data_IF_814434597389
#
_entry.id   IF_814434597389
#
_cell.length_a   1.000
_cell.length_b   1.000
_cell.length_c   1.000
_cell.angle_alpha   90.00
_cell.angle_beta   90.00
_cell.angle_gamma   90.00
#
_symmetry.space_group_name_H-M   'P 1'
#
loop_
_entity.id
_entity.type
_entity.pdbx_description
1 polymer ?
#
# COMPACT_ATOMS: atom_id res chain seq x y z
N UNK A 1 5.96 0.62 -17.29
CA UNK A 1 4.92 1.59 -16.34
C UNK A 1 5.34 2.40 -15.40
N UNK A 2 4.66 3.32 -15.35
CA UNK A 2 4.78 4.07 -14.05
C UNK A 2 4.38 3.85 -13.32
N UNK A 3 4.43 3.91 -11.33
CA UNK A 3 3.84 3.29 -10.57
C UNK A 3 2.50 3.77 -10.30
N UNK A 4 2.22 5.08 -10.76
CA UNK A 4 1.00 5.45 -10.59
C UNK A 4 -0.19 4.84 -11.16
N UNK A 5 0.63 4.46 -12.61
CA UNK A 5 -0.13 3.80 -13.86
C UNK A 5 -0.68 2.70 -13.04
N UNK A 6 0.30 1.54 -12.93
CA UNK A 6 -0.13 0.27 -11.99
C UNK A 6 -1.02 0.20 -11.15
N UNK A 7 -0.80 1.34 -9.89
CA UNK A 7 -1.89 2.02 -8.79
C UNK A 7 -3.42 1.77 -9.34
N UNK A 8 -3.37 2.82 -10.73
CA UNK A 8 -4.72 2.86 -11.17
C UNK A 8 -5.08 2.19 -11.95
N UNK A 9 -4.07 0.80 -12.22
CA UNK A 9 -4.76 -0.62 -13.26
C UNK A 9 -4.94 -1.42 -11.87
N UNK A 10 -4.63 -1.46 -10.58
CA UNK A 10 -4.91 -2.29 -9.28
C UNK A 10 -6.76 -2.36 -8.78
N UNK A 11 -6.32 -0.56 -9.07
CA UNK A 11 -7.77 0.01 -8.32
C UNK A 11 -8.98 0.42 -9.45
N UNK A 12 -8.45 0.10 -10.59
CA UNK A 12 -9.71 -0.01 -11.41
C UNK A 12 -9.94 1.54 -11.85
N UNK A 13 -9.16 2.40 -11.67
CA UNK A 13 -9.31 4.04 -11.94
C UNK A 13 -8.90 4.79 -13.31
N UNK A 14 -9.86 5.56 -13.58
CA UNK A 14 -9.94 6.02 -14.97
C UNK A 14 -8.15 6.80 -14.97
N UNK A 15 -7.93 6.63 -16.19
CA UNK A 15 -6.30 7.43 -16.22
C UNK A 15 -6.46 8.92 -16.73
N UNK A 16 -7.83 9.23 -16.99
CA UNK A 16 -7.94 10.75 -17.61
C UNK A 16 -8.68 11.25 -16.43
N UNK A 17 -8.78 11.01 -15.22
CA UNK A 17 -9.99 11.99 -13.71
C UNK A 17 -8.94 11.95 -12.94
N UNK A 18 -8.54 12.91 -12.18
CA UNK A 18 -7.60 13.40 -11.56
C UNK A 18 -8.24 13.35 -9.52
N UNK A 19 -7.91 12.92 -8.95
CA UNK A 19 -8.40 12.31 -7.65
C UNK A 19 -7.53 12.92 -6.55
N UNK A 20 -6.72 13.74 -6.80
CA UNK A 20 -5.97 14.61 -5.81
C UNK A 20 -6.35 15.36 -4.93
N UNK A 21 -5.40 16.02 -4.05
CA UNK A 21 -5.67 17.52 -3.59
C UNK A 21 -5.48 18.65 -4.81
N UNK A 22 -6.43 19.65 -4.65
CA UNK A 22 -5.65 21.16 -5.33
C UNK A 22 -3.93 21.89 -5.30
N UNK A 23 -3.70 22.27 -5.73
CA UNK A 23 -2.35 22.61 -5.85
C UNK A 23 -2.20 23.59 -4.64
N UNK A 24 -3.43 24.54 -4.67
CA UNK A 24 -3.48 25.29 -3.46
C UNK A 24 -2.70 24.31 -2.26
N UNK A 25 -3.73 23.76 -2.10
CA UNK A 25 -3.75 22.80 -0.73
C UNK A 25 -2.17 22.58 -0.45
N UNK A 26 -1.62 22.06 -1.55
CA UNK A 26 0.06 21.43 -1.53
C UNK A 26 1.34 22.90 -1.05
N UNK A 27 0.70 23.95 -2.05
CA UNK A 27 1.67 24.99 -1.59
C UNK A 27 1.13 25.80 -0.25
N UNK A 28 0.22 25.59 0.28
CA UNK A 28 0.32 25.89 1.81
C UNK A 28 0.72 25.52 2.62
N UNK A 29 1.15 24.28 2.59
CA UNK A 29 1.91 23.46 3.73
C UNK A 29 3.40 23.10 2.81
N UNK A 30 3.73 23.54 1.99
CA UNK A 30 5.36 23.51 1.80
C UNK A 30 5.28 25.18 2.02
N UNK A 31 4.47 25.92 1.77
CA UNK A 31 5.16 27.65 2.72
C UNK A 31 5.15 27.79 4.15
N UNK A 32 4.35 26.47 4.61
CA UNK A 32 4.04 26.88 6.40
C UNK A 32 5.68 26.01 7.06
N UNK A 33 6.13 24.85 6.12
CA UNK A 33 6.83 23.95 6.49
C UNK A 33 7.91 24.53 5.99
N UNK A 34 8.15 25.55 5.34
CA UNK A 34 9.60 26.39 4.44
C UNK A 34 10.23 25.26 3.65
N UNK A 35 9.67 24.58 2.44
CA UNK A 35 9.96 23.37 2.45
C UNK A 35 9.18 22.86 0.95
N UNK A 36 9.56 22.38 -0.46
CA UNK A 36 9.13 21.41 -1.44
C UNK A 36 8.84 20.24 -1.56
N UNK A 37 7.85 19.83 -1.65
CA UNK A 37 7.90 18.39 -1.54
C UNK A 37 8.59 17.93 -3.04
N UNK A 38 9.39 17.06 -2.92
CA UNK A 38 9.82 15.95 -3.67
C UNK A 38 8.59 15.67 -4.81
N UNK A 39 9.18 15.68 -6.26
CA UNK A 39 8.57 15.62 -7.38
C UNK A 39 7.43 14.51 -7.24
N UNK A 40 7.84 13.41 -6.69
CA UNK A 40 6.62 12.00 -6.80
C UNK A 40 6.23 12.32 -5.39
N UNK A 41 6.26 12.52 -4.58
CA UNK A 41 5.62 12.88 -3.37
C UNK A 41 4.02 14.16 -3.80
N UNK A 42 4.87 15.17 -4.38
CA UNK A 42 3.91 16.19 -5.16
C UNK A 42 2.52 15.31 -6.02
N UNK A 43 3.22 14.80 -6.87
CA UNK A 43 2.72 13.97 -8.17
C UNK A 43 1.30 13.15 -7.46
N UNK A 44 1.87 12.37 -6.67
CA UNK A 44 0.83 11.41 -5.93
C UNK A 44 0.36 12.23 -5.49
N UNK A 45 0.12 13.40 -4.27
CA UNK A 45 -1.09 13.64 -3.74
C UNK A 45 -1.89 15.03 -4.22
N UNK A 46 -1.20 15.33 -5.96
CA UNK A 46 -2.10 15.99 -6.78
C UNK A 46 -2.91 15.01 -7.81
N UNK A 47 -2.57 13.47 -7.59
CA UNK A 47 -2.76 12.80 -8.38
C UNK A 47 -4.30 11.60 -8.18
N UNK A 48 -3.41 11.26 -6.97
CA UNK A 48 -4.18 10.03 -5.86
C UNK A 48 -4.53 10.23 -4.52
N UNK A 49 -4.22 11.19 -4.02
CA UNK A 49 -4.18 11.56 -2.88
C UNK A 49 -5.38 11.39 -2.26
N UNK A 50 -6.60 12.04 -3.21
CA UNK A 50 -8.02 11.50 -2.32
C UNK A 50 -8.89 10.12 -2.30
N UNK A 51 -8.25 9.57 -3.34
CA UNK A 51 -8.59 8.01 -2.99
C UNK A 51 -8.83 7.54 -1.98
N UNK A 52 -10.01 7.67 -1.08
CA UNK A 52 -10.19 6.99 0.09
C UNK A 52 -10.02 5.24 0.47
N UNK A 53 -9.89 4.24 -0.70
CA UNK A 53 -9.97 2.88 -0.66
C UNK A 53 -8.36 2.82 -0.68
N UNK A 54 -7.71 3.61 -1.67
CA UNK A 54 -6.21 3.65 -1.36
C UNK A 54 -5.37 4.00 -0.57
N UNK A 55 -6.15 4.98 0.22
CA UNK A 55 -5.16 6.17 1.15
C UNK A 55 -5.61 6.09 2.47
N UNK A 56 -6.58 5.09 2.93
CA UNK A 56 -7.22 5.10 4.33
C UNK A 56 -7.97 3.90 4.39
N UNK A 57 -7.88 2.43 3.83
CA UNK A 57 -8.74 1.84 4.27
C UNK A 57 -7.63 0.59 4.94
N UNK A 58 -6.49 0.87 5.59
CA UNK A 58 -5.60 0.22 6.25
C UNK A 58 -4.74 1.29 6.87
N UNK A 59 -3.14 1.63 5.94
CA UNK A 59 -2.49 2.89 6.41
C UNK A 59 -2.95 3.96 5.98
N UNK A 60 -2.51 5.39 6.50
CA UNK A 60 -3.25 6.35 6.40
C UNK A 60 -2.39 7.33 5.77
N UNK A 61 -2.66 7.76 4.20
CA UNK A 61 -1.86 9.22 3.64
C UNK A 61 -2.10 10.50 4.94
N UNK A 62 -1.60 11.00 5.16
CA UNK A 62 -1.55 12.21 5.74
C UNK A 62 -2.11 13.42 4.82
N UNK A 63 -3.05 13.99 5.34
CA UNK A 63 -3.52 15.08 4.56
C UNK A 63 -2.67 16.07 4.66
N UNK A 64 -2.91 17.39 3.55
CA UNK A 64 -1.54 18.37 3.01
C UNK A 64 -2.32 19.61 4.10
N UNK A 65 -1.75 19.38 4.99
CA UNK A 65 -2.20 20.44 6.47
C UNK A 65 -1.14 19.84 7.51
N UNK A 66 -1.23 20.50 8.63
CA UNK A 66 -1.09 20.22 10.37
C UNK A 66 -0.81 18.67 9.68
N UNK A 67 -1.03 17.89 9.39
CA UNK A 67 -1.01 16.32 9.24
C UNK A 67 0.13 16.29 9.29
N UNK A 68 0.68 16.73 8.53
CA UNK A 68 2.50 16.71 7.41
C UNK A 68 3.24 17.38 8.30
N UNK A 69 3.95 16.49 8.70
CA UNK A 69 5.23 17.87 9.81
C UNK A 69 6.24 16.95 9.32
N UNK A 70 7.32 17.32 10.31
CA UNK A 70 9.10 17.34 10.82
C UNK A 70 8.83 16.08 12.09
N UNK A 71 9.16 15.17 11.85
CA UNK A 71 9.61 14.47 13.52
C UNK A 71 11.12 15.17 13.94
N UNK A 72 11.09 14.64 15.70
CA UNK A 72 12.18 15.60 16.08
C UNK A 72 14.26 14.97 15.23
N UNK A 73 14.06 14.21 14.66
CA UNK A 73 14.84 14.28 14.29
C UNK A 73 14.90 13.90 12.43
N UNK A 74 14.17 15.41 12.58
CA UNK A 74 13.79 15.95 10.74
C UNK A 74 14.02 15.07 9.61
N UNK A 75 12.92 13.92 9.83
CA UNK A 75 11.67 13.48 8.84
C UNK A 75 10.73 14.01 8.61
N UNK A 76 10.42 14.23 6.88
CA UNK A 76 9.19 14.86 7.10
C UNK A 76 8.15 14.08 6.94
N UNK A 77 7.32 13.40 7.89
CA UNK A 77 6.42 12.41 7.63
C UNK A 77 5.06 12.80 7.28
N UNK A 78 4.58 12.00 6.56
CA UNK A 78 3.76 11.98 5.53
C UNK A 78 2.60 11.03 5.62
N UNK A 79 2.92 9.72 6.13
CA UNK A 79 2.20 8.53 6.18
C UNK A 79 2.45 8.08 7.48
N UNK A 80 1.20 7.21 7.56
CA UNK A 80 1.13 6.52 9.23
C UNK A 80 0.40 5.28 8.88
N UNK A 81 1.18 4.30 10.41
CA UNK A 81 0.26 2.92 10.53
C UNK A 81 -1.00 3.19 10.95
N UNK A 82 -2.16 2.53 10.74
CA UNK A 82 -3.56 2.56 11.07
C UNK A 82 -4.10 2.83 12.60
N UNK A 83 -2.87 1.40 13.53
CA UNK A 83 -2.97 2.02 15.13
C UNK A 83 -1.88 3.26 15.34
N UNK A 84 -1.10 3.75 14.48
CA UNK A 84 -0.12 4.64 14.79
C UNK A 84 0.67 4.20 15.23
N UNK A 85 1.31 3.55 15.34
CA UNK A 85 2.47 2.32 15.55
C UNK A 85 3.77 2.33 14.94
N UNK A 86 3.43 2.85 13.82
CA UNK A 86 4.70 3.37 13.30
C UNK A 86 4.35 4.32 11.95
N UNK A 87 5.19 5.30 11.68
CA UNK A 87 4.92 6.57 10.60
C UNK A 87 6.50 6.57 9.63
N UNK A 88 5.84 6.80 8.12
CA UNK A 88 6.87 6.91 7.35
C UNK A 88 7.15 8.71 6.88
N UNK A 89 8.32 8.42 6.30
CA UNK A 89 8.61 10.37 6.02
C UNK A 89 9.83 9.96 5.30
N UNK A 90 10.39 10.96 4.70
CA UNK A 90 11.81 11.21 3.59
C UNK A 90 12.65 11.99 4.83
N UNK A 91 13.57 12.08 4.54
CA UNK A 91 14.50 12.64 5.49
C UNK A 91 14.92 14.34 4.87
N UNK A 92 14.87 14.60 5.63
CA UNK A 92 15.05 16.33 5.19
C UNK A 92 16.12 17.10 4.31
N UNK A 93 17.02 16.46 4.22
CA UNK A 93 18.60 16.18 3.13
C UNK A 93 17.61 15.82 1.75
N UNK A 94 17.25 14.74 1.71
CA UNK A 94 16.78 14.13 0.49
C UNK A 94 15.76 14.58 -0.20
N UNK A 95 15.21 16.08 -0.04
CA UNK A 95 13.48 16.45 0.04
C UNK A 95 13.99 17.16 -1.51
N UNK A 96 15.10 17.69 -1.86
CA UNK A 96 16.08 17.93 -2.87
C UNK A 96 15.88 17.23 -4.20
N UNK A 97 15.52 15.93 -3.91
CA UNK A 97 15.61 14.71 -4.60
C UNK A 97 14.28 14.61 -5.23
N UNK A 98 14.03 14.33 -6.81
CA UNK A 98 12.44 14.13 -7.35
C UNK A 98 12.14 13.05 -6.91
N UNK A 99 12.50 11.75 -6.34
CA UNK A 99 12.05 10.52 -6.08
C UNK A 99 12.63 10.00 -5.34
N UNK A 100 12.98 10.49 -3.86
CA UNK A 100 13.64 10.07 -2.72
C UNK A 100 13.09 8.42 -2.01
N UNK A 101 14.20 8.39 -1.25
CA UNK A 101 14.14 7.21 -0.24
C UNK A 101 13.07 7.15 0.41
N UNK A 102 12.32 6.49 1.26
CA UNK A 102 11.23 6.79 2.43
C UNK A 102 11.67 5.57 3.39
N UNK A 103 12.04 6.18 4.62
CA UNK A 103 11.84 5.57 5.85
C UNK A 103 10.55 5.32 6.25
N UNK A 104 10.58 4.16 6.92
CA UNK A 104 9.79 3.95 8.36
C UNK A 104 10.07 3.51 9.41
N UNK A 105 9.85 4.69 10.43
CA UNK A 105 10.29 4.56 11.74
C UNK A 105 9.36 3.74 12.25
N UNK A 106 9.95 2.81 13.69
CA UNK A 106 9.09 1.72 14.14
C UNK A 106 9.27 1.66 15.82
N UNK A 107 10.09 2.59 15.82
CA UNK A 107 10.45 3.14 17.18
C UNK A 107 9.37 3.89 18.50
N UNK A 108 9.86 4.51 19.54
CA UNK A 108 9.03 5.65 19.64
C UNK A 108 9.35 7.18 19.11
N UNK A 109 8.97 8.07 19.99
CA UNK A 109 9.46 9.31 19.61
C UNK A 109 10.66 9.56 20.46
N UNK A 110 10.89 9.20 21.76
CA UNK A 110 12.15 8.74 22.45
C UNK A 110 13.25 8.14 21.96
N UNK A 111 13.18 7.39 21.50
CA UNK A 111 13.64 6.52 20.92
C UNK A 111 13.27 5.83 19.54
N UNK A 112 13.56 6.99 18.56
CA UNK A 112 12.96 6.23 17.22
C UNK A 112 13.87 5.58 16.37
N UNK A 113 13.39 4.43 15.59
CA UNK A 113 14.17 3.52 14.98
C UNK A 113 13.61 3.45 13.58
N UNK A 114 14.48 3.94 12.56
CA UNK A 114 14.35 4.63 11.52
C UNK A 114 15.23 3.80 10.27
N UNK A 115 14.14 2.80 9.47
CA UNK A 115 14.51 1.97 8.33
C UNK A 115 14.43 2.38 6.96
N UNK A 116 15.37 1.69 6.31
CA UNK A 116 14.91 2.04 4.60
C UNK A 116 13.73 1.29 4.19
N UNK A 117 12.24 1.22 4.02
CA UNK A 117 10.75 1.07 3.66
C UNK A 117 11.22 0.64 2.20
N UNK A 118 11.49 1.94 1.61
CA UNK A 118 11.05 1.79 0.01
C UNK A 118 12.51 2.37 -0.41
N UNK A 119 13.28 1.85 -1.50
CA UNK A 119 14.51 2.84 -2.16
C UNK A 119 13.86 4.11 -3.14
N UNK A 120 12.39 4.34 -3.08
CA UNK A 120 12.12 5.94 -3.71
C UNK A 120 10.69 5.77 -3.37
N UNK A 121 10.26 6.89 -3.91
CA UNK A 121 8.71 7.54 -2.83
C UNK A 121 7.41 6.76 -3.83
N UNK A 122 8.22 6.66 -5.23
CA UNK A 122 6.69 5.75 -6.01
C UNK A 122 6.74 4.39 -5.62
N UNK A 123 7.61 4.04 -5.57
CA UNK A 123 7.52 2.64 -4.72
C UNK A 123 7.17 2.23 -3.44
N UNK A 124 7.40 3.54 -2.46
CA UNK A 124 6.56 3.34 -1.59
C UNK A 124 4.90 3.38 -1.63
N UNK A 125 4.58 4.14 -2.43
CA UNK A 125 3.25 4.27 -2.98
C UNK A 125 2.30 2.94 -3.56
N UNK A 126 3.57 2.25 -4.33
CA UNK A 126 3.34 1.12 -5.21
C UNK A 126 3.01 0.26 -4.12
N UNK A 127 3.84 -0.14 -2.86
CA UNK A 127 3.44 -1.20 -1.57
C UNK A 127 2.58 -0.54 -1.17
N UNK A 128 2.41 0.56 -0.30
CA UNK A 128 0.99 0.95 0.34
C UNK A 128 -0.20 0.70 -0.23
N UNK A 129 -0.09 0.93 -1.76
CA UNK A 129 -1.65 0.67 -2.96
C UNK A 129 -1.76 -1.20 -2.77
N UNK A 130 -0.57 -2.01 -2.28
CA UNK A 130 -0.48 -3.42 -2.00
C UNK A 130 -1.18 -3.77 -0.71
N UNK A 131 -0.95 -3.13 -0.05
CA UNK A 131 -1.01 -3.23 1.98
C UNK A 131 -2.59 -2.66 1.74
N UNK A 132 -2.79 -1.26 2.02
CA UNK A 132 -4.24 -1.22 1.81
C UNK A 132 -5.07 -1.80 0.62
N UNK A 133 -4.73 -2.24 -0.38
CA UNK A 133 -5.46 -2.89 -0.91
C UNK A 133 -6.09 -4.42 -1.09
N UNK A 134 -4.92 -5.13 -0.05
CA UNK A 134 -5.19 -6.47 0.45
C UNK A 134 -6.03 -6.46 1.71
N UNK A 135 -5.84 -5.13 2.23
CA UNK A 135 -6.42 -5.02 3.71
C UNK A 135 -7.75 -4.06 3.50
N UNK A 136 -8.82 -4.56 2.56
CA UNK A 136 -10.01 -3.68 2.35
C UNK A 136 -10.13 -2.82 1.40
N UNK A 137 -8.85 -2.17 0.80
CA UNK A 137 -9.09 -1.05 0.14
C UNK A 137 -9.44 -1.54 -1.42
N UNK A 138 -9.32 -2.42 -1.50
CA UNK A 138 -9.67 -2.99 -3.22
C UNK A 138 -11.45 -3.82 -2.57
N UNK A 139 -11.86 -3.93 -3.40
CA UNK A 139 -13.30 -4.55 -3.45
C UNK A 139 -13.44 -6.26 -3.19
N UNK A 140 -12.26 -6.72 -3.87
CA UNK A 140 -12.40 -8.30 -3.61
C UNK A 140 -10.68 -9.04 -3.38
N UNK A 141 -11.01 -8.94 -1.76
CA UNK A 141 -9.58 -9.22 -0.97
C UNK A 141 -9.98 -10.36 -0.30
N UNK A 142 -8.71 -10.86 -0.20
CA UNK A 142 -8.78 -12.19 0.92
C UNK A 142 -7.16 -12.49 1.36
N UNK A 143 -7.47 -12.73 3.08
CA UNK A 143 -6.15 -12.96 3.49
C UNK A 143 -5.95 -14.95 4.25
N UNK A 144 -4.96 -14.98 4.30
CA UNK A 144 -4.41 -16.36 4.45
C UNK A 144 -3.59 -16.29 5.59
N UNK A 145 -3.38 -16.54 7.05
CA UNK A 145 -2.75 -16.29 8.19
C UNK A 145 -2.46 -18.31 8.60
N UNK A 146 -1.11 -18.58 8.32
CA UNK A 146 -0.59 -19.72 8.19
C UNK A 146 0.32 -19.56 7.74
N UNK A 147 1.07 -21.62 7.41
CA UNK A 147 2.13 -21.92 7.06
C UNK A 147 1.56 -22.27 5.63
N UNK A 148 1.96 -21.51 4.84
CA UNK A 148 1.78 -22.14 3.26
C UNK A 148 2.81 -22.98 2.57
N UNK A 149 2.02 -23.46 1.93
CA UNK A 149 2.55 -25.07 1.33
C UNK A 149 3.28 -24.91 0.47
N UNK A 150 4.82 -25.47 0.21
CA UNK A 150 5.62 -25.18 -0.99
C UNK A 150 4.92 -25.22 -2.09
N UNK A 151 4.08 -26.26 -2.60
CA UNK A 151 3.71 -26.13 -3.71
C UNK A 151 2.32 -24.91 -4.31
N UNK A 152 2.07 -24.44 -2.99
CA UNK A 152 1.09 -23.41 -3.16
C UNK A 152 2.04 -21.94 -3.88
N UNK A 153 3.29 -22.30 -3.13
CA UNK A 153 4.47 -21.10 -3.25
C UNK A 153 4.50 -21.59 -5.04
N UNK A 154 5.12 -22.46 -5.32
CA UNK A 154 5.61 -22.74 -6.29
C UNK A 154 4.54 -22.72 -7.88
N UNK A 155 3.25 -22.61 -7.03
CA UNK A 155 1.88 -22.40 -8.39
C UNK A 155 1.73 -20.95 -8.22
N UNK A 156 2.35 -20.09 -7.29
CA UNK A 156 2.08 -18.59 -7.46
C UNK A 156 3.04 -18.24 -8.70
N UNK A 157 4.41 -18.63 -7.90
CA UNK A 157 6.03 -17.74 -9.05
C UNK A 157 5.41 -18.39 -9.87
N UNK A 158 4.93 -19.66 -10.81
CA UNK A 158 4.74 -20.10 -11.97
C UNK A 158 3.73 -19.04 -12.71
N UNK A 159 2.89 -18.87 -12.40
CA UNK A 159 1.62 -18.06 -12.37
C UNK A 159 1.74 -16.77 -12.56
N UNK A 160 2.28 -16.05 -11.48
CA UNK A 160 2.13 -14.68 -11.36
C UNK A 160 3.59 -14.26 -11.59
N UNK A 161 3.62 -13.31 -11.93
CA UNK A 161 5.13 -12.29 -12.00
C UNK A 161 5.48 -11.10 -10.51
N UNK A 162 6.86 -12.03 -10.13
CA UNK A 162 7.31 -10.96 -9.13
C UNK A 162 7.21 -9.31 -9.04
N UNK A 163 7.02 -8.62 -8.67
CA UNK A 163 7.12 -7.34 -7.96
C UNK A 163 8.41 -6.97 -7.38
N UNK A 164 9.78 -6.83 -7.93
CA UNK A 164 11.29 -6.91 -7.45
C UNK A 164 11.02 -5.80 -6.70
N UNK A 165 10.57 -4.19 -7.41
CA UNK A 165 10.88 -3.09 -6.66
C UNK A 165 10.35 -2.69 -5.59
N UNK A 166 9.32 -3.69 -5.35
CA UNK A 166 8.73 -3.42 -3.90
C UNK A 166 8.01 -5.16 -2.96
N UNK A 167 8.98 -5.89 -3.71
CA UNK A 167 9.38 -7.22 -2.59
C UNK A 167 10.96 -7.37 -1.94
N UNK A 168 10.81 -8.20 -0.84
CA UNK A 168 12.19 -8.47 -0.31
C UNK A 168 12.12 -9.75 0.41
N UNK A 169 13.02 -9.91 1.41
CA UNK A 169 13.31 -11.49 1.82
C UNK A 169 12.01 -11.78 2.43
N UNK A 170 11.51 -11.15 3.34
CA UNK A 170 10.29 -11.37 4.12
C UNK A 170 8.84 -11.17 3.67
N UNK A 171 9.14 -10.29 2.47
CA UNK A 171 7.56 -10.01 1.50
C UNK A 171 8.04 -10.38 -0.34
N UNK A 172 6.91 -10.95 -0.70
CA UNK A 172 7.06 -11.28 -2.56
C UNK A 172 5.80 -10.79 -2.70
N UNK A 173 5.86 -10.08 -3.50
CA UNK A 173 4.54 -9.32 -4.55
C UNK A 173 4.09 -10.12 -5.64
N UNK A 174 3.00 -10.46 -6.00
CA UNK A 174 3.38 -11.17 -7.53
C UNK A 174 1.89 -10.31 -8.15
N UNK A 175 2.01 -10.64 -9.24
CA UNK A 175 0.87 -9.95 -10.16
C UNK A 175 0.63 -10.72 -11.57
N UNK A 176 -0.13 -10.32 -12.01
CA UNK A 176 -1.02 -10.61 -13.68
C UNK A 176 -1.04 -8.71 -13.67
N UNK A 177 -0.35 -8.41 -14.67
CA UNK A 177 -0.31 -6.61 -15.09
C UNK A 177 -0.55 -5.71 -14.37
N UNK A 178 -0.84 -6.04 -12.63
CA UNK A 178 -1.40 -4.82 -11.86
C UNK A 178 -3.13 -4.68 -12.19
N UNK A 179 -3.77 -6.32 -12.64
CA UNK A 179 -5.00 -6.65 -12.56
C UNK A 179 -5.41 -7.14 -10.73
N UNK A 180 -4.77 -7.65 -10.53
CA UNK A 180 -4.63 -8.49 -9.52
C UNK A 180 -3.00 -8.76 -8.59
N UNK A 181 -2.95 -8.58 -7.23
CA UNK A 181 -1.69 -8.59 -6.49
C UNK A 181 -1.72 -10.01 -5.41
N UNK A 182 -1.18 -10.47 -5.20
CA UNK A 182 -0.56 -11.42 -4.15
C UNK A 182 0.21 -11.36 -3.93
N UNK A 183 0.36 -10.83 -2.09
CA UNK A 183 1.49 -10.75 -1.91
C UNK A 183 2.10 -11.79 -0.21
N UNK A 184 2.92 -12.24 -0.33
CA UNK A 184 2.93 -13.26 0.40
C UNK A 184 4.12 -12.64 1.45
N UNK A 185 4.02 -13.30 3.10
CA UNK A 185 4.41 -12.81 4.18
C UNK A 185 5.70 -13.86 4.44
N UNK A 186 6.65 -13.88 4.66
CA UNK A 186 7.52 -14.80 5.13
C UNK A 186 8.54 -14.41 6.95
N UNK A 187 8.45 -15.70 7.38
CA UNK A 187 8.91 -15.74 8.74
C UNK A 187 10.44 -15.36 8.79
N UNK A 188 11.25 -15.38 10.29
CA UNK A 188 12.42 -15.27 10.56
C UNK A 188 13.16 -16.48 9.38
N UNK A 189 12.52 -17.88 9.77
CA UNK A 189 12.78 -18.99 9.19
C UNK A 189 12.98 -18.87 7.58
N UNK A 190 12.23 -18.29 6.92
CA UNK A 190 11.67 -17.96 5.49
C UNK A 190 10.67 -18.99 4.88
N UNK A 191 10.05 -19.72 5.98
CA UNK A 191 8.64 -20.40 5.84
C UNK A 191 7.15 -19.11 5.56
N UNK A 192 6.83 -19.56 4.08
CA UNK A 192 5.70 -18.13 4.22
C UNK A 192 4.57 -18.61 5.27
N UNK A 193 4.22 -17.67 5.58
CA UNK A 193 3.64 -17.44 6.67
C UNK A 193 1.92 -17.03 6.89
N UNK A 194 2.24 -16.17 5.46
CA UNK A 194 0.52 -15.68 4.99
C UNK A 194 0.43 -15.15 3.63
N UNK A 195 -0.77 -15.20 2.51
CA UNK A 195 -1.10 -14.85 1.96
C UNK A 195 -2.20 -13.82 1.46
N UNK A 196 -2.08 -13.09 1.00
CA UNK A 196 -3.17 -11.34 0.98
C UNK A 196 -3.27 -11.27 -0.39
N UNK A 197 -4.12 -11.24 -1.14
CA UNK A 197 -5.01 -11.06 -2.49
C UNK A 197 -6.07 -9.94 -2.08
N UNK A 198 -5.74 -9.19 -3.61
CA UNK A 198 -6.45 -8.46 -3.42
C UNK A 198 -6.79 -7.85 -5.14
N UNK A 199 -7.95 -7.65 -5.96
CA UNK A 199 -8.56 -7.18 -6.80
C UNK A 199 -9.65 -6.40 -7.19
N UNK A 200 -9.61 -5.60 -8.50
CA UNK A 200 -10.54 -4.89 -8.25
C UNK A 200 -11.45 -5.83 -9.40
N UNK A 201 -11.21 -6.93 -9.73
CA UNK A 201 -12.40 -7.81 -10.21
C UNK A 201 -12.75 -9.36 -9.86
N UNK A 202 -13.93 -9.14 -9.66
CA UNK A 202 -14.68 -10.32 -8.91
C UNK A 202 -14.39 -11.64 -9.77
N UNK A 203 -14.56 -11.84 -11.12
CA UNK A 203 -14.20 -13.04 -11.97
C UNK A 203 -12.76 -13.24 -12.23
N UNK A 204 -11.58 -12.51 -11.55
CA UNK A 204 -10.19 -12.61 -11.35
C UNK A 204 -10.36 -13.65 -10.13
N UNK A 205 -11.30 -12.66 -9.15
CA UNK A 205 -11.04 -12.99 -7.32
C UNK A 205 -11.79 -14.41 -7.46
N UNK A 206 -12.11 -14.82 -7.80
CA UNK A 206 -12.96 -16.38 -8.07
C UNK A 206 -12.38 -17.00 -8.51
N UNK A 207 -11.31 -17.25 -9.90
CA UNK A 207 -10.43 -17.23 -10.47
C UNK A 207 -9.23 -17.83 -9.41
N UNK A 208 -8.39 -17.18 -8.46
CA UNK A 208 -8.00 -16.96 -7.56
C UNK A 208 -8.21 -17.57 -6.38
N UNK A 209 -9.22 -17.66 -5.71
CA UNK A 209 -9.83 -18.46 -4.63
C UNK A 209 -10.01 -20.19 -4.98
N UNK A 210 -10.54 -20.16 -6.64
CA UNK A 210 -10.53 -21.74 -6.91
C UNK A 210 -9.00 -22.57 -7.20
N UNK A 211 -8.05 -21.72 -7.81
CA UNK A 211 -6.90 -22.36 -7.44
C UNK A 211 -5.96 -22.23 -6.41
N UNK A 212 -5.96 -21.61 -6.14
CA UNK A 212 -5.69 -21.21 -4.42
C UNK A 212 -5.97 -22.39 -3.30
N UNK A 213 -6.05 -23.14 -3.54
CA UNK A 213 -6.87 -24.44 -2.46
C UNK A 213 -6.76 -24.42 -1.12
N UNK A 214 -6.65 -23.19 -0.29
CA UNK A 214 -6.35 -22.83 1.22
C UNK A 214 -7.82 -22.53 1.88
N UNK A 215 -7.82 -22.91 3.12
CA UNK A 215 -9.15 -22.41 4.04
C UNK A 215 -8.36 -21.03 4.43
N UNK A 216 -8.87 -19.92 4.17
CA UNK A 216 -8.70 -18.74 3.32
C UNK A 216 -9.30 -18.28 5.25
N UNK A 217 -8.62 -17.57 6.21
CA UNK A 217 -9.10 -17.00 6.57
C UNK A 217 -9.69 -15.79 7.11
N UNK A 218 -9.66 -14.90 5.96
CA UNK A 218 -11.14 -14.20 5.25
C UNK A 218 -10.86 -13.70 3.97
N UNK A 219 -12.56 -13.70 3.70
CA UNK A 219 -12.63 -13.00 2.35
C UNK A 219 -13.58 -11.82 2.24
N UNK A 220 -13.82 -11.12 1.52
CA UNK A 220 -14.58 -10.21 0.98
C UNK A 220 -16.01 -10.29 0.86
N UNK A 221 -16.26 -11.52 0.41
CA UNK A 221 -17.53 -12.32 0.48
C UNK A 221 -18.33 -12.30 2.22
N UNK A 222 -17.36 -12.35 2.67
CA UNK A 222 -18.24 -12.07 4.37
C UNK A 222 -18.80 -11.18 4.52
N UNK A 223 -18.36 -10.02 4.55
CA UNK A 223 -18.80 -8.54 4.62
C UNK A 223 -20.25 -8.35 3.66
N UNK A 224 -20.29 -8.84 2.58
CA UNK A 224 -21.51 -8.81 1.74
C UNK A 224 -22.81 -9.70 2.50
N UNK A 225 -22.15 -10.77 2.42
CA UNK A 225 -23.15 -11.77 3.54
C UNK A 225 -24.00 -10.78 4.68
N UNK A 226 -22.67 -10.63 5.43
CA UNK A 226 -23.35 -9.89 6.73
C UNK A 226 -24.28 -8.45 6.64
N UNK A 227 -23.86 -7.89 5.23
CA UNK A 227 -24.57 -6.48 4.84
C UNK A 227 -26.27 -6.84 4.74
N UNK A 228 -26.30 -8.29 3.79
CA UNK A 228 -27.78 -8.60 3.34
C UNK A 228 -28.59 -8.92 4.81
N UNK A 229 -27.88 -9.63 6.11
CA UNK A 229 -28.66 -9.93 7.13
C UNK A 229 -29.26 -8.78 7.54
N UNK A 230 -29.10 -7.50 7.33
CA UNK A 230 -28.90 -6.41 8.18
C UNK A 230 -30.57 -5.52 7.15
N UNK A 231 -30.76 -5.66 6.06
CA UNK A 231 -31.86 -5.11 5.04
C UNK A 231 -33.20 -6.36 5.32
N UNK A 232 -32.87 -6.99 6.01
CA UNK A 232 -34.43 -7.87 5.96
C UNK A 232 -35.29 -7.54 7.46
N UNK A 233 -34.70 -6.73 8.41
CA UNK A 233 -35.35 -6.41 9.75
C UNK A 233 -36.27 -4.57 9.72
#
# INVERSE_FOLDING_TARGET
MKSTDKIRQLYNLPKNENFGFEETEINEIEKSLDIKFPLELKNYYLTLGKVEALNYSHNRLLKPNKEIGFSNDRYLVFYEENQVVAFWGIKEQDLKLDNPTVCGNYGTEDNPDWHIEANSTDNFFLLMAVYNGTFGGLKYNANYFGQVQPETIEFIEKNWTIVTEISWDKQKVYTDNFHEVLSLSFDEQNNCSGIFIGTSNQERFDKILDKIDIDWSYTSYEDEDCEEEYEDD
#
